data_IF_824587173880
#
_entry.id   IF_824587173880
#
_cell.length_a   1.000
_cell.length_b   1.000
_cell.length_c   1.000
_cell.angle_alpha   90.00
_cell.angle_beta   90.00
_cell.angle_gamma   90.00
#
_symmetry.space_group_name_H-M   'P 1'
#
loop_
_entity.id
_entity.type
_entity.pdbx_description
1 polymer ?
#
# COMPACT_ATOMS: atom_id res chain seq x y z
N UNK A 1 5.40 27.81 -16.12
CA UNK A 1 5.36 26.79 -15.03
C UNK A 1 6.60 25.95 -15.28
N UNK A 2 7.13 25.46 -14.30
CA UNK A 2 8.87 24.94 -14.22
C UNK A 2 8.35 23.81 -13.47
N UNK A 3 7.97 22.64 -14.50
CA UNK A 3 7.41 21.13 -13.68
C UNK A 3 8.83 20.79 -13.20
N UNK A 4 8.86 20.30 -11.67
CA UNK A 4 10.12 19.87 -11.16
C UNK A 4 9.70 18.18 -11.47
N UNK A 5 10.36 18.02 -13.09
CA UNK A 5 10.58 16.44 -13.60
C UNK A 5 11.30 15.68 -11.91
N UNK A 6 10.94 14.93 -11.71
CA UNK A 6 11.39 13.48 -11.09
C UNK A 6 12.36 12.22 -12.01
N UNK A 7 13.18 12.01 -11.28
CA UNK A 7 14.27 11.54 -11.69
C UNK A 7 13.39 9.98 -12.27
N UNK A 8 13.73 8.95 -12.98
CA UNK A 8 12.74 7.94 -13.60
C UNK A 8 13.79 6.80 -12.31
N UNK A 9 14.68 6.69 -11.82
CA UNK A 9 14.73 5.89 -10.45
C UNK A 9 13.90 6.35 -8.81
N UNK A 10 13.02 7.66 -8.88
CA UNK A 10 12.89 8.21 -8.43
C UNK A 10 11.36 7.65 -8.57
N UNK A 11 10.94 7.80 -9.14
CA UNK A 11 9.38 7.47 -10.30
C UNK A 11 9.59 5.99 -9.46
N UNK A 12 10.54 4.36 -10.00
CA UNK A 12 10.45 3.47 -9.36
C UNK A 12 10.38 3.51 -7.74
N UNK A 13 10.80 4.31 -7.17
CA UNK A 13 11.27 4.12 -5.26
C UNK A 13 9.65 4.41 -5.08
N UNK A 14 9.36 5.55 -5.82
CA UNK A 14 7.91 5.86 -4.93
C UNK A 14 6.62 4.62 -5.58
N UNK A 15 6.59 3.93 -6.23
CA UNK A 15 5.83 3.30 -7.11
C UNK A 15 6.19 1.94 -6.27
N UNK A 16 7.25 1.27 -6.16
CA UNK A 16 7.58 0.25 -5.17
C UNK A 16 7.38 0.59 -3.71
N UNK A 17 7.30 1.86 -3.12
CA UNK A 17 6.75 1.84 -1.51
C UNK A 17 5.64 2.02 -1.61
N UNK A 18 4.40 2.83 -2.97
CA UNK A 18 3.12 2.89 -2.57
C UNK A 18 2.74 1.37 -2.60
N UNK A 19 3.13 0.30 -3.31
CA UNK A 19 2.75 -1.40 -3.99
C UNK A 19 2.99 -1.59 -2.48
N UNK A 20 3.91 -1.46 -1.80
CA UNK A 20 4.36 -1.99 -0.52
C UNK A 20 3.79 -1.26 0.85
N UNK A 21 3.43 0.02 0.92
CA UNK A 21 2.86 0.09 1.51
C UNK A 21 1.24 -0.12 1.58
N UNK A 22 0.55 -0.14 0.55
CA UNK A 22 -1.34 -1.02 0.28
C UNK A 22 -1.00 -2.35 0.30
N UNK A 23 0.25 -2.97 0.50
CA UNK A 23 -0.08 -4.58 0.33
C UNK A 23 0.06 -4.93 1.62
N UNK A 24 0.87 -3.97 2.82
CA UNK A 24 1.13 -4.62 4.09
C UNK A 24 0.53 -3.87 4.78
N UNK A 25 0.47 -2.37 4.88
CA UNK A 25 -0.73 -1.62 5.79
C UNK A 25 -1.77 -1.63 6.07
N UNK A 26 -2.14 -0.45 4.89
CA UNK A 26 -3.22 -0.15 4.24
C UNK A 26 -4.60 -1.46 4.35
N UNK A 27 -3.77 -2.69 3.29
CA UNK A 27 -4.75 -3.94 3.64
C UNK A 27 -5.12 -4.55 5.09
N UNK A 28 -3.93 -4.57 5.83
CA UNK A 28 -3.79 -4.86 6.80
C UNK A 28 -5.10 -4.04 8.25
N UNK A 29 -4.82 -2.46 7.94
CA UNK A 29 -5.49 -1.41 8.73
C UNK A 29 -7.01 -1.80 8.64
N UNK A 30 -7.18 -2.38 6.85
CA UNK A 30 -8.82 -2.64 6.34
C UNK A 30 -9.39 -3.80 7.15
N UNK A 31 -8.14 -4.34 7.34
CA UNK A 31 -8.31 -6.13 8.05
C UNK A 31 -8.47 -5.84 9.47
N UNK A 32 -8.41 -4.98 10.07
CA UNK A 32 -8.25 -4.73 11.74
C UNK A 32 -7.11 -5.47 12.15
N UNK A 33 -6.31 -5.31 11.64
CA UNK A 33 -4.36 -6.30 11.55
C UNK A 33 -4.91 -7.72 11.66
N UNK A 34 -6.54 -8.29 11.36
CA UNK A 34 -6.59 -9.72 10.61
C UNK A 34 -5.68 -10.38 9.31
N UNK A 35 -5.40 -11.45 9.38
CA UNK A 35 -5.21 -11.78 8.36
C UNK A 35 -6.66 -12.19 7.76
N UNK A 36 -6.78 -12.24 6.00
CA UNK A 36 -7.80 -12.29 5.17
C UNK A 36 -8.98 -13.45 5.82
N UNK A 37 -8.46 -14.54 6.11
CA UNK A 37 -9.46 -15.59 6.65
C UNK A 37 -9.96 -15.11 8.07
N UNK A 38 -9.43 -14.40 9.20
CA UNK A 38 -9.75 -14.47 10.00
C UNK A 38 -10.91 -13.15 10.02
N UNK A 39 -10.55 -12.37 9.20
CA UNK A 39 -11.73 -11.12 9.03
C UNK A 39 -12.80 -11.52 8.16
N UNK A 40 -12.57 -12.80 7.77
CA UNK A 40 -13.70 -13.40 6.92
C UNK A 40 -14.52 -14.40 7.43
N UNK A 41 -13.80 -14.88 8.99
CA UNK A 41 -15.15 -15.67 9.80
C UNK A 41 -15.30 -14.58 10.62
N UNK A 42 -15.09 -13.51 11.28
CA UNK A 42 -15.30 -12.26 11.76
C UNK A 42 -16.43 -11.69 11.09
N UNK A 43 -17.04 -11.73 9.76
CA UNK A 43 -17.89 -10.92 9.20
C UNK A 43 -19.37 -12.04 8.39
N UNK A 44 -18.76 -13.17 9.27
CA UNK A 44 -20.11 -13.93 8.85
C UNK A 44 -20.95 -14.16 9.89
#
# INVERSE_FOLDING_TARGET
>A
MKFKSIGMDKVREHVDDYIKYYNKERIQEKLGYHSPIEFGEMAA
#
